data_IF_025783496626
#
_entry.id   IF_025783496626
#
_cell.length_a   1.000
_cell.length_b   1.000
_cell.length_c   1.000
_cell.angle_alpha   90.00
_cell.angle_beta   90.00
_cell.angle_gamma   90.00
#
_symmetry.space_group_name_H-M   'P 1'
#
loop_
_entity.id
_entity.type
_entity.pdbx_description
1 polymer ?
#
# COMPACT_ATOMS: atom_id res chain seq x y z
N UNK A 1 51.23 44.71 65.76
CA UNK A 1 51.27 43.47 64.32
C UNK A 1 50.38 42.51 64.18
N UNK A 2 49.88 42.87 62.70
CA UNK A 2 48.49 41.73 62.29
C UNK A 2 48.59 40.62 62.98
N UNK A 3 48.08 39.79 63.33
CA UNK A 3 48.00 38.06 63.35
C UNK A 3 46.57 37.86 62.55
N UNK A 4 46.96 37.25 61.46
CA UNK A 4 45.25 36.95 60.72
C UNK A 4 44.98 35.53 61.46
N UNK A 5 43.50 35.84 61.16
CA UNK A 5 42.62 35.20 61.77
C UNK A 5 41.91 34.36 60.32
N UNK A 6 42.04 32.82 60.02
CA UNK A 6 41.58 32.05 59.24
C UNK A 6 40.07 31.87 59.84
N UNK A 7 39.22 32.15 59.13
CA UNK A 7 38.07 31.46 59.67
C UNK A 7 37.06 30.49 58.50
N UNK A 8 37.27 29.13 58.96
CA UNK A 8 36.29 28.16 57.93
C UNK A 8 35.64 28.55 57.67
N UNK A 9 34.82 28.66 56.59
CA UNK A 9 33.42 28.76 56.28
C UNK A 9 32.60 26.88 55.96
N UNK A 10 32.05 26.53 56.26
CA UNK A 10 31.57 25.33 56.29
C UNK A 10 30.33 25.88 55.64
N UNK A 11 30.65 25.14 54.44
CA UNK A 11 29.13 25.31 53.37
C UNK A 11 28.72 23.83 53.08
N UNK A 12 27.38 24.00 53.95
CA UNK A 12 26.60 22.78 53.70
C UNK A 12 25.74 22.49 52.50
N UNK A 13 26.33 21.14 52.23
CA UNK A 13 25.52 20.58 50.64
C UNK A 13 23.84 20.45 50.53
N UNK A 14 23.55 21.47 50.40
CA UNK A 14 21.79 21.11 50.27
C UNK A 14 21.83 20.10 49.58
N UNK A 15 21.52 18.65 49.23
CA UNK A 15 21.62 17.87 48.05
C UNK A 15 19.94 17.78 47.86
N UNK A 16 19.26 18.89 46.88
CA UNK A 16 18.17 18.70 45.95
C UNK A 16 17.86 17.08 45.62
N UNK A 17 17.06 16.59 46.66
CA UNK A 17 16.44 14.99 46.42
C UNK A 17 15.69 15.59 44.81
N UNK A 18 16.05 15.40 43.61
CA UNK A 18 14.97 15.09 42.61
C UNK A 18 14.61 13.69 42.86
N UNK A 19 12.70 13.38 43.04
CA UNK A 19 11.96 12.74 43.26
C UNK A 19 12.13 12.27 41.46
N UNK A 20 12.45 10.94 41.45
CA UNK A 20 12.52 10.48 40.22
C UNK A 20 12.04 9.27 39.76
N UNK A 21 10.34 10.01 39.52
CA UNK A 21 9.08 9.76 38.96
C UNK A 21 9.13 9.39 37.50
N UNK A 22 10.37 8.48 37.06
CA UNK A 22 11.03 8.53 35.96
C UNK A 22 10.95 6.76 35.82
N UNK A 23 9.37 7.00 34.48
CA UNK A 23 8.84 5.28 34.18
C UNK A 23 10.10 4.71 33.68
N UNK A 24 10.16 3.20 34.15
CA UNK A 24 11.59 2.50 33.84
C UNK A 24 11.60 1.94 32.32
N UNK A 25 12.81 1.97 31.56
CA UNK A 25 12.83 1.02 30.06
C UNK A 25 12.02 -0.08 30.30
N UNK A 26 11.78 -1.09 31.52
CA UNK A 26 10.99 -2.22 31.12
C UNK A 26 8.97 -1.70 31.32
N UNK A 27 8.74 -0.66 32.12
CA UNK A 27 7.66 0.00 32.28
C UNK A 27 7.10 0.35 30.09
N UNK A 28 8.11 1.17 30.24
CA UNK A 28 7.63 1.89 28.89
C UNK A 28 7.56 0.83 27.73
N UNK A 29 8.39 -0.54 27.66
CA UNK A 29 8.75 -1.57 27.05
C UNK A 29 7.39 -2.25 26.52
N UNK A 30 6.73 -2.53 27.88
CA UNK A 30 5.67 -3.34 28.62
C UNK A 30 4.24 -2.17 28.02
N UNK A 31 4.45 -0.69 28.05
CA UNK A 31 3.38 -0.40 27.51
C UNK A 31 3.21 0.13 25.90
N UNK A 32 4.51 0.00 25.02
CA UNK A 32 4.32 0.09 23.95
C UNK A 32 3.44 -1.42 23.60
N UNK A 33 4.12 -2.61 23.91
CA UNK A 33 3.16 -3.90 24.12
C UNK A 33 1.98 -3.76 23.75
N UNK A 34 1.21 -3.61 25.39
CA UNK A 34 0.48 -3.19 25.97
C UNK A 34 -0.92 -2.34 24.85
N UNK A 35 -0.30 -1.10 24.48
CA UNK A 35 -0.54 -0.47 23.51
C UNK A 35 -1.09 -0.65 22.26
N UNK A 36 -0.39 -1.24 21.75
CA UNK A 36 -0.53 -1.72 20.26
C UNK A 36 -1.54 -3.59 20.47
N UNK A 37 -1.30 -3.99 21.19
CA UNK A 37 -1.73 -5.22 21.49
C UNK A 37 -3.52 -4.86 21.53
N UNK A 38 -3.77 -3.71 22.63
CA UNK A 38 -5.17 -3.40 23.04
C UNK A 38 -5.61 -3.06 21.87
N UNK A 39 -5.14 -1.87 20.88
CA UNK A 39 -5.30 -1.39 19.36
C UNK A 39 -5.82 -2.25 19.24
N UNK A 40 -5.18 -3.39 18.90
CA UNK A 40 -5.37 -4.34 17.55
C UNK A 40 -6.77 -5.52 17.68
N UNK A 41 -6.84 -6.09 19.18
CA UNK A 41 -7.81 -6.62 19.78
C UNK A 41 -9.48 -5.49 20.14
N UNK A 42 -8.87 -5.05 20.47
CA UNK A 42 -10.03 -3.36 20.64
C UNK A 42 -10.81 -3.16 19.26
N UNK A 43 -10.73 -3.73 18.01
CA UNK A 43 -11.40 -3.56 16.53
C UNK A 43 -12.31 -4.51 16.63
N UNK A 44 -13.85 -4.15 17.21
CA UNK A 44 -14.74 -5.40 17.32
C UNK A 44 -15.37 -5.92 16.10
N UNK A 45 -15.15 -5.31 14.78
CA UNK A 45 -15.55 -5.62 13.73
C UNK A 45 -14.21 -5.94 12.68
N UNK A 46 -12.60 -6.15 13.52
CA UNK A 46 -11.23 -6.45 12.79
C UNK A 46 -10.80 -5.45 11.62
N UNK A 47 -10.22 -5.78 10.88
CA UNK A 47 -9.07 -4.70 10.58
C UNK A 47 -9.17 -5.18 8.52
N UNK A 48 -9.31 -4.54 8.15
CA UNK A 48 -8.93 -4.30 6.30
C UNK A 48 -6.97 -3.90 6.26
N UNK A 49 -6.62 -4.77 5.57
CA UNK A 49 -5.00 -5.31 5.70
C UNK A 49 -4.83 -5.08 4.54
N UNK A 50 -3.96 -4.61 3.81
CA UNK A 50 -3.15 -4.26 2.34
C UNK A 50 -1.74 -4.47 2.88
N UNK A 51 -1.29 -5.53 2.62
CA UNK A 51 0.16 -6.06 2.72
C UNK A 51 0.83 -5.71 0.81
N UNK A 52 1.66 -5.29 0.82
CA UNK A 52 2.75 -5.09 -0.49
C UNK A 52 4.05 -5.98 0.00
N UNK A 53 4.49 -6.51 -0.29
CA UNK A 53 5.90 -7.58 0.39
C UNK A 53 6.77 -7.45 -0.63
N UNK A 54 7.20 -6.60 -1.49
CA UNK A 54 8.26 -6.38 -2.34
C UNK A 54 8.16 -4.70 -3.05
N UNK A 55 8.68 -4.07 -3.17
CA UNK A 55 9.08 -3.11 -3.30
C UNK A 55 8.65 -2.92 -4.82
N UNK A 56 7.86 -1.78 -5.21
CA UNK A 56 7.16 -1.05 -6.00
C UNK A 56 7.72 -0.21 -7.31
N UNK A 57 8.07 -0.44 -8.35
CA UNK A 57 8.67 -0.01 -9.56
C UNK A 57 8.20 1.62 -9.56
N UNK A 58 9.36 2.88 -9.74
CA UNK A 58 9.49 3.49 -9.80
C UNK A 58 9.94 4.14 -11.15
N UNK A 59 9.93 3.60 -11.76
CA UNK A 59 10.51 2.88 -13.35
C UNK A 59 9.25 3.96 -13.83
N UNK A 60 8.15 3.47 -14.02
CA UNK A 60 7.10 4.35 -15.00
C UNK A 60 6.08 5.09 -14.31
N UNK A 61 6.71 5.96 -12.98
CA UNK A 61 6.28 6.98 -12.44
C UNK A 61 6.29 8.46 -12.16
N UNK A 62 6.80 8.88 -13.80
CA UNK A 62 6.53 9.47 -14.74
C UNK A 62 6.16 9.59 -15.85
N UNK A 63 5.14 10.63 -16.39
CA UNK A 63 4.74 10.79 -17.58
C UNK A 63 5.53 11.10 -18.83
N UNK A 64 6.31 12.14 -18.61
CA UNK A 64 7.34 12.65 -19.42
C UNK A 64 8.64 11.70 -19.41
N UNK A 65 8.61 10.53 -18.72
CA UNK A 65 9.72 9.82 -19.49
C UNK A 65 9.18 8.95 -20.82
N UNK A 66 10.44 8.88 -21.32
CA UNK A 66 10.83 8.37 -22.87
C UNK A 66 11.13 7.38 -22.87
N UNK A 67 10.53 6.16 -23.05
CA UNK A 67 11.16 4.64 -23.41
C UNK A 67 10.95 4.42 -24.59
N UNK A 68 12.59 4.05 -25.37
CA UNK A 68 12.48 3.99 -26.75
C UNK A 68 13.37 2.65 -26.87
N UNK A 69 12.44 1.72 -26.60
CA UNK A 69 12.64 0.02 -26.45
C UNK A 69 10.89 -0.68 -26.52
N UNK A 70 10.74 -1.65 -26.93
CA UNK A 70 9.28 -2.39 -26.44
C UNK A 70 9.83 -2.82 -24.99
N UNK A 71 8.35 -2.75 -24.39
CA UNK A 71 7.83 -2.78 -23.02
C UNK A 71 8.76 -4.00 -22.62
N UNK A 72 8.92 -5.00 -23.47
CA UNK A 72 9.58 -6.42 -22.74
C UNK A 72 11.09 -6.57 -22.41
N UNK A 73 11.90 -5.33 -23.02
CA UNK A 73 13.27 -4.91 -22.75
C UNK A 73 13.25 -4.06 -21.37
N UNK A 74 11.94 -3.94 -20.58
CA UNK A 74 12.25 -3.23 -19.13
C UNK A 74 11.77 -4.12 -18.05
N UNK A 75 11.66 -5.56 -18.84
CA UNK A 75 10.66 -6.14 -17.73
C UNK A 75 11.24 -6.75 -16.66
N UNK A 76 12.70 -6.80 -15.99
CA UNK A 76 14.03 -6.62 -15.07
C UNK A 76 13.13 -5.35 -14.07
N UNK A 77 12.65 -4.24 -14.39
CA UNK A 77 12.63 -3.09 -14.03
C UNK A 77 11.10 -2.82 -13.22
N UNK A 78 10.24 -4.35 -13.35
CA UNK A 78 9.01 -4.39 -12.75
C UNK A 78 8.74 -4.02 -11.58
N UNK A 79 7.64 -3.49 -10.61
CA UNK A 79 7.26 -3.73 -9.77
C UNK A 79 6.73 -4.70 -9.39
N UNK A 80 6.03 -4.50 -8.28
CA UNK A 80 5.22 -5.42 -7.34
C UNK A 80 3.81 -5.06 -6.85
N UNK A 81 2.69 -5.42 -6.78
CA UNK A 81 1.69 -4.95 -6.03
C UNK A 81 1.32 -5.63 -4.72
N UNK A 82 0.02 -5.07 -3.94
CA UNK A 82 -0.44 -5.87 -2.89
C UNK A 82 -1.50 -6.40 -2.79
N UNK A 83 -1.73 -7.08 -1.77
CA UNK A 83 -2.94 -8.26 -1.27
C UNK A 83 -3.57 -7.72 -0.88
N UNK A 84 -4.98 -8.13 -0.49
CA UNK A 84 -5.45 -7.81 0.36
C UNK A 84 -5.95 -9.03 1.33
N UNK A 85 -6.56 -8.64 2.60
CA UNK A 85 -6.90 -9.46 3.45
C UNK A 85 -8.18 -8.54 4.70
N UNK A 86 -8.92 -9.77 5.34
CA UNK A 86 -9.55 -9.37 6.43
C UNK A 86 -8.81 -9.84 7.81
N UNK A 87 -8.53 -9.41 8.51
CA UNK A 87 -7.64 -9.79 10.17
C UNK A 87 -8.50 -9.52 11.02
N UNK A 88 -8.87 -10.40 12.30
CA UNK A 88 -9.77 -10.31 13.40
C UNK A 88 -8.81 -11.24 14.29
N UNK A 89 -8.22 -10.29 15.48
CA UNK A 89 -7.45 -10.34 16.88
C UNK A 89 -7.63 -10.90 17.99
N UNK A 90 -8.02 -11.69 18.38
CA UNK A 90 -8.56 -12.06 20.16
C UNK A 90 -7.35 -11.99 21.10
N UNK A 91 -8.06 -11.93 22.38
CA UNK A 91 -7.50 -11.74 23.39
C UNK A 91 -6.14 -12.88 24.05
N UNK A 92 -6.65 -14.21 23.52
CA UNK A 92 -5.99 -15.05 23.30
C UNK A 92 -4.92 -15.30 22.73
N UNK A 93 -4.79 -14.44 21.84
CA UNK A 93 -3.09 -14.44 21.20
C UNK A 93 -3.65 -15.01 19.74
N UNK A 94 -4.91 -15.37 18.84
CA UNK A 94 -5.40 -16.04 18.10
C UNK A 94 -5.58 -14.64 16.75
N UNK A 95 -5.12 -14.69 15.54
CA UNK A 95 -6.22 -14.31 14.57
C UNK A 95 -6.49 -14.70 13.70
N UNK A 96 -7.82 -14.64 13.08
CA UNK A 96 -8.38 -15.03 12.27
C UNK A 96 -8.12 -14.27 10.62
N UNK A 97 -7.85 -14.94 9.54
CA UNK A 97 -8.12 -14.06 8.78
C UNK A 97 -8.57 -14.65 7.06
N UNK A 98 -9.05 -13.73 6.25
CA UNK A 98 -9.11 -13.85 4.96
C UNK A 98 -8.13 -13.71 3.83
N UNK A 99 -7.94 -13.90 2.63
CA UNK A 99 -6.82 -13.16 1.78
C UNK A 99 -7.52 -13.55 0.35
N UNK A 100 -6.94 -12.08 -0.66
CA UNK A 100 -7.91 -12.16 -1.91
C UNK A 100 -6.94 -13.05 -2.86
N UNK A 101 -6.12 -13.99 -2.44
CA UNK A 101 -5.32 -14.89 -3.37
C UNK A 101 -6.00 -15.85 -4.83
N UNK A 102 -7.18 -16.25 -4.31
CA UNK A 102 -8.31 -17.45 -4.94
C UNK A 102 -9.60 -17.11 -4.02
N UNK A 103 -10.58 -17.94 -5.11
CA UNK A 103 -11.78 -17.87 -4.38
C UNK A 103 -12.33 -18.70 -3.37
N UNK A 104 -10.92 -19.96 -2.25
CA UNK A 104 -11.13 -20.34 -1.68
C UNK A 104 -10.53 -19.37 -0.20
N UNK A 105 -9.38 -18.81 -0.38
CA UNK A 105 -8.99 -17.69 0.40
C UNK A 105 -9.54 -17.10 1.21
N UNK A 106 -10.31 -16.50 0.12
CA UNK A 106 -11.31 -15.29 -0.06
C UNK A 106 -12.47 -15.76 1.20
N UNK A 107 -12.75 -17.08 1.04
CA UNK A 107 -13.72 -17.45 1.76
C UNK A 107 -13.66 -18.85 3.01
N UNK A 108 -12.02 -19.05 3.02
CA UNK A 108 -11.91 -19.93 3.93
C UNK A 108 -10.93 -19.63 5.27
N UNK A 109 -11.33 -19.14 6.29
CA UNK A 109 -10.61 -18.82 7.27
C UNK A 109 -9.43 -19.64 7.73
N UNK A 110 -8.78 -18.84 7.64
CA UNK A 110 -7.19 -19.60 8.46
C UNK A 110 -6.97 -18.24 9.60
N UNK A 111 -7.00 -19.61 10.95
CA UNK A 111 -6.12 -19.08 12.30
C UNK A 111 -4.51 -19.05 12.36
N UNK A 112 -4.01 -18.07 13.26
CA UNK A 112 -2.33 -17.60 13.70
C UNK A 112 -2.47 -17.61 14.72
N UNK A 113 -1.37 -17.71 15.47
CA UNK A 113 -1.02 -16.80 16.34
C UNK A 113 -0.15 -16.19 16.35
N UNK A 114 -0.49 -15.05 17.27
CA UNK A 114 0.07 -13.54 16.59
C UNK A 114 0.69 -13.02 18.36
N UNK A 115 2.21 -12.56 18.21
CA UNK A 115 2.94 -11.58 18.96
C UNK A 115 3.15 -10.37 19.13
N UNK A 116 2.81 -9.70 20.03
CA UNK A 116 3.76 -7.88 20.56
C UNK A 116 5.14 -8.26 20.90
N UNK A 117 6.03 -8.16 20.64
CA UNK A 117 7.28 -7.87 20.93
C UNK A 117 7.76 -6.34 21.31
N UNK A 118 8.90 -5.79 22.16
CA UNK A 118 9.20 -4.76 22.16
C UNK A 118 11.05 -5.05 22.29
N UNK A 119 11.34 -4.72 20.87
CA UNK A 119 12.93 -4.86 20.89
C UNK A 119 13.58 -2.92 20.50
N UNK A 120 14.13 -2.77 19.68
CA UNK A 120 14.27 -1.57 19.28
C UNK A 120 12.62 -0.49 18.55
N UNK A 121 12.01 -1.22 18.28
CA UNK A 121 10.92 -1.35 17.79
C UNK A 121 9.52 -2.11 18.43
N UNK A 122 8.07 -1.55 18.22
CA UNK A 122 7.49 -2.44 18.69
C UNK A 122 7.37 -3.35 17.54
N UNK A 123 6.33 -4.62 17.70
CA UNK A 123 6.59 -5.66 16.73
C UNK A 123 5.72 -6.20 16.93
N UNK A 124 5.11 -6.87 15.50
CA UNK A 124 3.38 -7.53 14.93
C UNK A 124 4.17 -8.69 14.63
N UNK A 125 4.52 -10.06 15.05
CA UNK A 125 5.05 -11.45 14.43
C UNK A 125 3.74 -12.06 14.44
N UNK A 126 3.58 -12.88 13.18
CA UNK A 126 2.23 -13.90 13.12
C UNK A 126 3.59 -15.41 13.26
N UNK A 127 2.92 -16.52 14.50
CA UNK A 127 4.17 -17.33 15.07
C UNK A 127 3.58 -18.66 14.00
N UNK A 128 2.25 -18.81 13.67
CA UNK A 128 1.93 -19.84 13.00
C UNK A 128 1.57 -19.64 11.25
N UNK A 129 1.79 -20.80 10.68
CA UNK A 129 1.72 -20.76 9.22
C UNK A 129 -0.03 -20.42 8.67
N UNK A 130 0.16 -19.21 8.19
CA UNK A 130 -1.02 -18.65 7.95
C UNK A 130 -1.01 -18.14 6.36
N UNK A 131 -1.59 -16.86 5.77
CA UNK A 131 -2.22 -16.60 4.64
C UNK A 131 -0.65 -15.64 4.36
N UNK A 132 -0.10 -14.52 5.11
CA UNK A 132 0.97 -13.87 5.10
C UNK A 132 1.87 -14.78 4.86
N UNK A 133 2.22 -16.09 5.54
CA UNK A 133 3.48 -17.13 5.49
C UNK A 133 3.47 -17.32 3.96
N UNK A 134 2.46 -17.29 3.14
CA UNK A 134 3.00 -18.04 1.63
C UNK A 134 2.96 -16.80 0.38
N UNK A 135 3.24 -15.33 1.21
CA UNK A 135 4.16 -14.69 0.63
C UNK A 135 5.91 -14.60 0.60
N UNK A 136 5.87 -15.33 1.68
CA UNK A 136 7.49 -15.86 2.09
C UNK A 136 7.97 -16.89 1.30
N UNK A 137 8.13 -16.19 0.31
CA UNK A 137 9.07 -16.89 -1.11
C UNK A 137 10.34 -15.97 -2.22
N UNK A 138 10.65 -16.73 -2.77
CA UNK A 138 12.02 -16.27 -3.40
C UNK A 138 11.36 -14.83 -4.33
N UNK A 139 10.44 -14.95 -4.94
CA UNK A 139 9.35 -14.03 -6.10
C UNK A 139 8.93 -12.80 -4.97
N UNK A 140 8.12 -13.03 -4.17
CA UNK A 140 7.19 -12.03 -3.47
C UNK A 140 7.95 -11.24 -1.98
N UNK A 141 9.67 -12.60 -1.58
CA UNK A 141 10.10 -11.98 -0.29
C UNK A 141 9.50 -11.48 0.40
N UNK A 142 7.91 -11.54 0.51
CA UNK A 142 7.34 -11.61 2.33
C UNK A 142 8.10 -11.95 3.41
N UNK A 143 7.31 -11.11 4.56
CA UNK A 143 7.91 -11.88 5.87
C UNK A 143 6.69 -11.22 6.70
N UNK A 144 6.75 -12.23 7.64
CA UNK A 144 5.68 -12.74 8.97
C UNK A 144 6.03 -11.56 10.28
N UNK A 145 6.83 -10.50 10.23
CA UNK A 145 7.33 -9.73 11.29
C UNK A 145 7.08 -8.47 11.14
N UNK A 146 6.76 -7.08 11.80
CA UNK A 146 6.04 -5.97 10.97
C UNK A 146 6.31 -5.27 12.00
N UNK A 147 7.37 -4.01 12.16
CA UNK A 147 7.61 -3.16 12.77
C UNK A 147 6.55 -2.01 12.93
N UNK A 148 5.91 -1.95 13.82
CA UNK A 148 5.05 -0.46 13.73
C UNK A 148 5.91 1.07 13.56
N UNK A 149 5.06 1.69 12.90
CA UNK A 149 5.61 2.73 12.85
C UNK A 149 4.99 3.95 13.13
N UNK A 150 3.59 4.30 13.03
CA UNK A 150 2.63 5.29 13.20
C UNK A 150 1.18 5.00 12.82
N UNK A 151 0.65 5.87 13.42
CA UNK A 151 -0.55 5.85 12.87
C UNK A 151 -0.33 6.93 11.48
N UNK A 152 -1.43 6.70 10.22
CA UNK A 152 -1.45 7.58 9.05
C UNK A 152 -2.33 8.76 9.99
N UNK A 153 -2.83 9.53 7.98
CA UNK A 153 -3.98 10.51 8.38
C UNK A 153 -5.46 9.90 8.93
N UNK A 154 -5.88 8.79 8.10
CA UNK A 154 -7.05 8.05 8.95
C UNK A 154 -7.29 7.53 9.70
N UNK A 155 -5.85 7.27 10.82
CA UNK A 155 -5.89 6.23 11.94
C UNK A 155 -5.26 5.21 11.50
N UNK A 156 -5.15 4.71 10.33
CA UNK A 156 -4.59 3.36 9.86
C UNK A 156 -3.28 3.09 10.73
N UNK A 157 -3.13 1.82 10.75
CA UNK A 157 -1.53 1.33 11.93
C UNK A 157 -1.06 1.01 10.44
N UNK A 158 0.27 2.21 10.06
CA UNK A 158 1.25 1.79 9.51
C UNK A 158 2.24 0.74 10.06
N UNK A 159 2.64 -0.35 9.35
CA UNK A 159 4.01 -1.16 10.10
C UNK A 159 5.35 -0.86 8.78
N UNK A 160 5.71 -1.10 8.73
CA UNK A 160 7.63 -1.65 7.96
C UNK A 160 7.85 -3.39 8.35
N UNK A 161 8.60 -3.95 7.24
CA UNK A 161 9.35 -4.72 7.56
C UNK A 161 10.87 -4.46 8.23
N UNK A 162 11.66 -5.11 8.21
CA UNK A 162 12.90 -4.90 8.52
C UNK A 162 13.88 -4.13 7.66
N UNK A 163 13.25 -4.21 5.79
CA UNK A 163 13.74 -3.10 4.98
C UNK A 163 13.46 -2.23 4.84
N UNK A 164 14.30 -1.12 5.51
CA UNK A 164 14.51 0.39 5.17
C UNK A 164 13.21 1.16 5.18
N UNK A 165 13.19 2.54 4.81
CA UNK A 165 12.63 3.78 4.94
C UNK A 165 12.69 4.62 3.32
N UNK A 166 12.17 4.15 2.20
CA UNK A 166 12.49 5.14 0.81
C UNK A 166 10.65 4.64 0.27
N UNK A 167 10.61 5.79 -0.68
CA UNK A 167 9.08 5.43 -1.71
C UNK A 167 9.43 4.54 -2.25
N UNK A 168 8.31 3.70 -2.21
CA UNK A 168 7.64 2.44 -3.01
C UNK A 168 8.11 1.17 -2.34
N UNK A 169 8.92 1.39 -0.51
CA UNK A 169 9.28 0.06 -0.10
C UNK A 169 7.91 -0.22 -0.16
N UNK A 170 8.74 -1.69 0.80
CA UNK A 170 7.85 -2.39 1.35
C UNK A 170 6.83 -2.53 2.55
N UNK A 171 5.70 -2.59 2.48
CA UNK A 171 5.03 -1.88 4.21
C UNK A 171 3.63 -3.14 4.38
N UNK A 172 3.27 -2.81 5.39
CA UNK A 172 1.27 -3.60 5.56
C UNK A 172 1.10 -2.31 6.45
N UNK A 173 -0.58 -2.16 5.94
CA UNK A 173 -1.33 -0.98 6.59
C UNK A 173 -2.53 -1.76 7.04
N UNK A 174 -3.34 -1.31 8.15
CA UNK A 174 -4.63 -1.74 8.99
C UNK A 174 -5.28 -0.45 9.18
N UNK A 175 -6.37 -0.81 8.04
CA UNK A 175 -7.67 -0.01 7.90
C UNK A 175 -8.93 -0.42 8.95
N UNK A 176 -9.08 -0.01 10.23
CA UNK A 176 -9.95 0.07 11.16
C UNK A 176 -11.52 -0.24 10.41
N UNK A 177 -11.79 -1.56 10.32
CA UNK A 177 -13.12 -1.64 10.21
C UNK A 177 -14.27 -1.02 10.60
N UNK A 178 -15.39 -0.16 10.00
CA UNK A 178 -16.45 0.04 10.50
C UNK A 178 -18.41 -0.27 10.97
N UNK A 179 -17.65 -1.88 10.51
CA UNK A 179 -18.88 -2.57 10.27
C UNK A 179 -18.47 -3.92 10.00
N UNK A 180 -19.23 -4.55 10.64
CA UNK A 180 -19.15 -6.56 10.62
C UNK A 180 -19.67 -6.43 9.64
N UNK A 181 -20.25 -5.85 8.57
CA UNK A 181 -20.43 -5.98 6.64
C UNK A 181 -19.36 -6.79 6.20
N UNK A 182 -18.43 -6.20 6.50
CA UNK A 182 -16.91 -6.80 5.87
C UNK A 182 -16.57 -7.85 5.82
N UNK A 183 -17.21 -8.93 6.85
CA UNK A 183 -17.45 -10.43 7.02
C UNK A 183 -18.57 -10.82 6.82
N UNK A 184 -19.43 -10.20 6.35
CA UNK A 184 -20.44 -11.26 5.65
C UNK A 184 -20.41 -12.16 4.91
N UNK A 185 -21.97 -13.19 4.42
CA UNK A 185 -21.53 -14.04 3.85
C UNK A 185 -20.25 -14.55 2.70
N UNK A 186 -19.95 -15.83 2.28
CA UNK A 186 -18.92 -16.02 1.73
C UNK A 186 -18.84 -15.29 0.17
N UNK A 187 -19.82 -14.78 -0.25
CA UNK A 187 -19.97 -14.17 -1.11
C UNK A 187 -19.96 -12.44 -1.59
N UNK A 188 -20.31 -12.46 -0.91
CA UNK A 188 -20.65 -10.62 -0.05
C UNK A 188 -18.85 -9.81 0.68
N UNK A 189 -18.39 -11.08 1.13
CA UNK A 189 -17.40 -10.28 2.04
C UNK A 189 -16.27 -9.31 1.14
N UNK A 190 -15.51 -8.55 2.00
CA UNK A 190 -15.10 -7.67 1.48
C UNK A 190 -13.49 -8.16 0.14
N UNK A 191 -13.04 -9.53 1.38
CA UNK A 191 -12.10 -10.30 0.68
C UNK A 191 -12.47 -10.93 -1.14
N UNK A 192 -13.51 -11.68 -0.77
CA UNK A 192 -14.19 -11.85 -1.73
C UNK A 192 -14.40 -10.74 -2.66
N UNK A 193 -14.97 -9.63 -3.04
CA UNK A 193 -15.17 -8.19 -3.75
C UNK A 193 -13.75 -7.86 -4.11
N UNK A 194 -12.76 -7.93 -4.03
CA UNK A 194 -11.35 -7.27 -4.08
C UNK A 194 -10.94 -8.41 -4.73
N UNK A 195 -11.00 -9.49 -4.46
CA UNK A 195 -10.66 -11.16 -5.39
C UNK A 195 -11.44 -10.34 -6.49
N UNK A 196 -12.33 -10.48 -6.58
CA UNK A 196 -13.03 -10.09 -8.12
C UNK A 196 -12.75 -8.80 -8.62
N UNK A 197 -12.75 -7.63 -8.38
CA UNK A 197 -12.21 -6.61 -8.87
C UNK A 197 -10.94 -6.64 -9.21
N UNK A 198 -10.10 -7.00 -8.51
CA UNK A 198 -8.40 -7.49 -8.84
C UNK A 198 -8.53 -8.78 -10.30
N UNK A 199 -9.15 -9.63 -9.83
CA UNK A 199 -9.36 -10.75 -11.08
C UNK A 199 -9.74 -9.68 -12.56
N UNK A 200 -11.12 -9.18 -12.58
CA UNK A 200 -11.65 -8.61 -13.28
C UNK A 200 -10.98 -7.27 -14.22
N UNK A 201 -9.84 -6.36 -13.50
CA UNK A 201 -8.85 -5.97 -14.02
C UNK A 201 -7.31 -6.98 -14.86
N UNK A 202 -7.33 -8.14 -14.13
CA UNK A 202 -6.34 -8.98 -14.48
C UNK A 202 -6.82 -9.66 -15.76
N UNK A 203 -8.04 -9.98 -16.16
CA UNK A 203 -8.55 -10.44 -17.35
C UNK A 203 -9.00 -9.27 -18.11
N UNK A 204 -9.18 -8.22 -18.37
CA UNK A 204 -9.25 -7.31 -19.32
C UNK A 204 -8.40 -7.17 -20.38
N UNK A 205 -8.78 -7.29 -21.23
CA UNK A 205 -7.68 -7.83 -22.87
C UNK A 205 -6.84 -6.82 -23.10
N UNK A 206 -7.08 -5.58 -22.92
CA UNK A 206 -6.21 -4.09 -23.44
C UNK A 206 -6.79 -2.89 -22.25
N UNK A 207 -6.25 -2.97 -20.83
CA UNK A 207 -6.55 -1.89 -20.17
C UNK A 207 -6.24 -0.71 -20.30
N UNK A 208 -6.85 0.17 -20.74
CA UNK A 208 -6.17 1.70 -20.91
C UNK A 208 -6.58 2.31 -19.78
N UNK A 209 -5.48 3.55 -19.66
CA UNK A 209 -5.72 4.82 -18.96
C UNK A 209 -6.09 6.13 -19.41
N UNK A 210 -7.12 6.87 -18.94
CA UNK A 210 -7.48 8.03 -19.75
C UNK A 210 -7.29 8.85 -18.25
N UNK A 211 -6.28 9.87 -18.83
CA UNK A 211 -6.68 10.94 -17.54
C UNK A 211 -7.14 12.31 -18.13
N UNK A 212 -8.24 12.53 -17.61
CA UNK A 212 -8.65 14.25 -17.84
C UNK A 212 -9.07 15.56 -16.89
N UNK A 213 -9.18 16.56 -17.20
CA UNK A 213 -9.50 17.87 -16.45
C UNK A 213 -10.69 18.39 -17.23
N UNK A 214 -11.67 18.15 -17.19
CA UNK A 214 -13.30 18.30 -17.70
C UNK A 214 -12.85 17.66 -19.24
N UNK A 215 -13.45 18.31 -20.41
CA UNK A 215 -12.97 17.67 -22.02
C UNK A 215 -11.63 17.22 -22.31
N UNK A 216 -10.91 17.94 -21.13
CA UNK A 216 -9.27 17.96 -21.74
C UNK A 216 -8.80 16.75 -21.48
N UNK A 217 -8.17 16.02 -22.61
CA UNK A 217 -7.20 14.60 -21.91
C UNK A 217 -5.85 15.35 -21.63
N UNK A 218 -4.80 14.63 -20.67
CA UNK A 218 -3.82 15.08 -20.55
C UNK A 218 -2.93 13.91 -20.66
N UNK A 219 -3.40 12.60 -20.44
CA UNK A 219 -2.52 11.49 -20.79
C UNK A 219 -3.99 10.10 -21.16
N UNK A 220 -3.21 9.54 -22.28
CA UNK A 220 -3.93 8.91 -22.72
C UNK A 220 -3.46 7.75 -22.91
N UNK A 221 -3.19 6.63 -22.57
CA UNK A 221 -2.68 5.04 -23.47
C UNK A 221 -3.67 4.49 -24.53
N UNK A 222 -2.39 3.96 -25.59
CA UNK A 222 -3.06 3.52 -26.81
C UNK A 222 -2.54 2.77 -27.67
N UNK A 223 -1.13 2.03 -26.40
CA UNK A 223 -0.29 0.59 -26.77
C UNK A 223 -0.90 -0.47 -26.49
N UNK A 224 -1.11 -1.67 -27.00
CA UNK A 224 -1.52 -3.09 -26.84
C UNK A 224 -0.17 -3.45 -26.21
N UNK A 225 -0.20 -4.60 -24.55
CA UNK A 225 0.33 -5.23 -24.24
C UNK A 225 0.21 -6.60 -23.60
N UNK A 226 -0.94 -6.64 -23.38
CA UNK A 226 -1.83 -7.97 -23.62
C UNK A 226 -1.94 -8.50 -24.81
N UNK A 227 -1.32 -10.27 -25.43
CA UNK A 227 -1.79 -10.31 -26.71
C UNK A 227 -1.47 -12.23 -26.32
N UNK A 228 -2.34 -12.60 -26.93
CA UNK A 228 -2.35 -14.28 -27.07
C UNK A 228 -1.27 -14.91 -28.51
N UNK A 229 -1.06 -13.85 -29.28
CA UNK A 229 0.61 -14.18 -29.88
C UNK A 229 1.78 -14.05 -30.04
N UNK A 230 1.63 -13.48 -28.87
CA UNK A 230 3.44 -13.22 -28.07
C UNK A 230 3.97 -14.85 -28.41
N UNK A 231 6.04 -14.51 -28.34
CA UNK A 231 6.10 -15.59 -28.42
C UNK A 231 6.55 -15.71 -26.75
N UNK A 232 7.12 -17.07 -26.74
CA UNK A 232 7.10 -18.30 -25.70
C UNK A 232 7.77 -17.20 -24.38
N UNK A 233 8.49 -16.46 -24.37
CA UNK A 233 9.23 -15.46 -23.94
C UNK A 233 8.31 -14.41 -23.61
N UNK A 234 7.56 -13.72 -24.52
CA UNK A 234 6.79 -12.60 -23.99
C UNK A 234 5.43 -12.92 -23.15
N UNK A 235 5.26 -14.24 -23.37
CA UNK A 235 4.15 -15.01 -23.01
C UNK A 235 4.54 -15.07 -21.44
N UNK A 236 5.59 -16.02 -20.97
CA UNK A 236 6.27 -15.69 -19.78
C UNK A 236 6.05 -14.42 -18.87
N UNK A 237 6.59 -12.98 -19.89
CA UNK A 237 6.43 -11.79 -19.06
C UNK A 237 5.26 -11.23 -18.81
N UNK A 238 4.53 -11.55 -19.69
CA UNK A 238 2.85 -10.99 -19.46
C UNK A 238 2.20 -12.14 -17.89
N UNK A 239 2.52 -13.64 -17.89
CA UNK A 239 2.20 -13.87 -16.69
C UNK A 239 3.17 -13.44 -15.22
N UNK A 240 4.38 -13.25 -15.54
CA UNK A 240 5.10 -12.70 -14.47
C UNK A 240 4.35 -11.00 -14.13
N UNK A 241 4.28 -10.27 -14.92
CA UNK A 241 3.31 -9.40 -14.44
C UNK A 241 2.47 -9.10 -13.84
N UNK A 242 1.51 -10.26 -14.57
CA UNK A 242 -0.09 -10.78 -13.53
C UNK A 242 0.06 -11.33 -12.07
N UNK A 243 1.30 -12.13 -11.98
CA UNK A 243 1.71 -13.01 -10.69
C UNK A 243 2.55 -11.90 -9.83
N UNK A 244 2.82 -11.15 -10.34
CA UNK A 244 3.83 -9.79 -9.30
C UNK A 244 2.40 -8.39 -9.13
N UNK A 245 1.26 -8.68 -9.74
CA UNK A 245 -0.08 -7.80 -9.92
C UNK A 245 0.67 -6.33 -10.28
N UNK A 246 1.05 -6.01 -11.22
CA UNK A 246 2.05 -4.95 -11.81
C UNK A 246 1.77 -4.79 -13.34
N UNK A 247 0.90 -3.80 -13.49
CA UNK A 247 0.62 -3.02 -14.59
C UNK A 247 1.46 -1.82 -15.44
N UNK A 248 1.46 -1.67 -16.29
CA UNK A 248 1.96 -0.57 -17.26
C UNK A 248 0.63 0.30 -18.39
N UNK A 249 0.51 1.19 -18.63
CA UNK A 249 -0.10 1.84 -19.18
C UNK A 249 0.74 2.45 -20.01
N UNK A 250 0.97 2.47 -21.15
CA UNK A 250 1.48 3.17 -22.78
C UNK A 250 1.00 3.95 -23.44
N UNK A 251 1.41 5.31 -24.06
CA UNK A 251 1.17 6.22 -24.53
C UNK A 251 2.35 6.18 -25.81
N UNK A 252 1.79 6.01 -27.28
CA UNK A 252 2.83 5.99 -28.03
C UNK A 252 3.53 7.52 -28.59
N UNK A 253 4.66 8.02 -28.59
CA UNK A 253 4.96 9.12 -28.32
C UNK A 253 5.16 9.35 -30.31
N UNK A 254 6.44 8.34 -30.56
CA UNK A 254 6.73 8.14 -32.00
C UNK A 254 6.22 6.92 -32.42
N UNK A 255 5.31 6.48 -33.10
CA UNK A 255 4.92 5.26 -34.00
C UNK A 255 6.01 5.18 -35.33
N UNK A 256 6.21 3.60 -35.25
CA UNK A 256 7.42 3.10 -36.20
C UNK A 256 6.69 3.40 -37.72
N UNK A 257 8.17 3.99 -38.36
CA UNK A 257 8.09 4.47 -39.94
C UNK A 257 7.39 2.74 -40.87
N UNK A 258 7.40 2.01 -40.68
CA UNK A 258 7.11 0.56 -41.07
C UNK A 258 5.36 0.43 -40.52
N UNK A 259 4.20 0.31 -41.83
CA UNK A 259 3.15 0.65 -41.02
C UNK A 259 2.27 -0.72 -40.51
N UNK A 260 3.17 -2.12 -41.02
CA UNK A 260 3.07 -3.22 -39.99
C UNK A 260 3.63 -3.42 -38.50
N UNK A 261 3.96 -2.27 -38.21
CA UNK A 261 4.63 -2.95 -37.22
C UNK A 261 3.92 -2.01 -35.75
N UNK A 262 2.70 -2.32 -35.16
CA UNK A 262 2.02 -1.63 -34.43
C UNK A 262 2.50 -1.44 -33.18
N UNK A 263 3.23 -1.37 -32.76
CA UNK A 263 4.93 -1.24 -31.57
C UNK A 263 5.25 0.28 -31.92
N UNK A 264 5.07 1.17 -30.76
CA UNK A 264 5.63 2.77 -31.53
C UNK A 264 7.40 2.60 -31.06
N UNK A 265 8.07 3.34 -31.67
CA UNK A 265 9.81 2.95 -31.12
C UNK A 265 10.15 4.37 -29.77
N UNK A 266 9.10 4.83 -29.20
CA UNK A 266 8.93 5.85 -28.41
C UNK A 266 7.78 6.01 -27.60
N UNK A 267 7.60 5.47 -26.57
CA UNK A 267 6.18 5.81 -25.53
C UNK A 267 6.43 6.22 -24.10
N UNK A 268 5.59 7.23 -23.88
CA UNK A 268 5.39 7.57 -22.31
C UNK A 268 4.85 6.16 -21.58
N UNK A 269 5.07 6.39 -20.72
CA UNK A 269 4.98 5.26 -19.19
C UNK A 269 3.98 5.59 -18.19
N UNK A 270 3.08 4.87 -17.78
CA UNK A 270 2.25 4.78 -16.45
C UNK A 270 2.35 4.06 -15.89
N UNK A 271 2.78 3.43 -14.45
CA UNK A 271 2.87 1.66 -13.85
C UNK A 271 3.12 1.94 -12.88
N UNK A 272 2.24 1.05 -11.66
CA UNK A 272 1.93 1.13 -10.73
C UNK A 272 1.62 -0.56 -10.08
N UNK A 273 2.10 -0.67 -8.97
CA UNK A 273 1.51 -2.44 -8.46
C UNK A 273 0.09 -2.28 -7.89
N UNK A 274 -0.59 -3.26 -8.08
CA UNK A 274 -1.93 -3.05 -7.74
C UNK A 274 -2.63 -4.31 -6.93
N UNK A 275 -3.41 -3.86 -5.83
CA UNK A 275 -4.22 -4.70 -4.96
C UNK A 275 -6.09 -4.18 -5.18
N UNK A 276 -6.67 -5.19 -5.59
CA UNK A 276 -8.32 -5.23 -5.34
C UNK A 276 -8.81 -4.25 -4.00
N UNK A 277 -9.56 -3.83 -3.87
CA UNK A 277 -10.14 -3.69 -3.15
C UNK A 277 -11.85 -3.47 -2.66
N UNK A 278 -12.57 -4.06 -2.42
CA UNK A 278 -14.05 -3.85 -1.62
C UNK A 278 -14.73 -2.65 -2.79
N UNK A 279 -14.59 -2.08 -3.14
CA UNK A 279 -15.02 -0.72 -3.87
C UNK A 279 -14.06 -1.02 -5.67
N UNK A 280 -12.71 -1.44 -5.75
CA UNK A 280 -12.61 -1.24 -6.97
C UNK A 280 -10.65 -1.96 -6.83
N UNK A 281 -9.98 -0.98 -6.85
CA UNK A 281 -8.55 -1.08 -7.40
C UNK A 281 -7.82 -0.37 -6.71
N UNK A 282 -6.59 -0.38 -6.49
CA UNK A 282 -5.69 0.56 -5.68
C UNK A 282 -4.41 0.23 -6.31
N UNK A 283 -3.93 1.07 -6.67
CA UNK A 283 -2.07 1.48 -7.31
C UNK A 283 -1.65 2.64 -6.09
N UNK A 284 -1.60 1.68 -5.26
CA UNK A 284 -1.45 2.74 -3.62
C UNK A 284 -0.35 3.13 -3.62
N UNK A 285 1.14 3.21 -4.42
CA UNK A 285 2.29 3.84 -4.87
C UNK A 285 2.17 5.24 -5.72
N UNK A 286 0.90 4.64 -6.50
CA UNK A 286 -0.05 5.90 -7.49
C UNK A 286 0.48 5.46 -9.18
N UNK A 287 -0.64 6.07 -9.90
CA UNK A 287 -0.43 6.11 -11.09
C UNK A 287 -0.31 7.74 -11.44
N UNK A 288 1.05 8.27 -10.92
CA UNK A 288 1.72 9.39 -11.09
C UNK A 288 1.58 10.38 -11.94
N UNK A 289 0.27 11.15 -12.75
CA UNK A 289 0.28 12.60 -13.72
C UNK A 289 1.60 13.41 -13.02
N UNK A 290 1.63 14.19 -11.87
CA UNK A 290 2.70 14.82 -11.77
C UNK A 290 2.96 14.83 -9.89
N UNK A 291 3.23 16.03 -9.54
CA UNK A 291 3.95 15.80 -7.82
C UNK A 291 2.47 16.04 -6.95
N UNK A 292 1.40 16.52 -8.00
CA UNK A 292 -0.02 16.91 -7.01
C UNK A 292 -0.96 15.50 -7.14
N UNK A 293 -0.98 15.65 -8.54
CA UNK A 293 -2.18 14.42 -8.96
C UNK A 293 -1.42 12.90 -9.45
N UNK A 294 -2.04 12.35 -8.45
CA UNK A 294 -1.68 11.12 -8.17
C UNK A 294 -2.83 10.47 -8.12
N UNK A 295 -3.03 9.01 -8.98
CA UNK A 295 -4.34 8.86 -9.10
C UNK A 295 -4.01 7.20 -8.73
N UNK A 296 -4.48 7.03 -7.30
CA UNK A 296 -3.96 5.53 -6.55
C UNK A 296 -4.83 5.12 -5.96
N UNK A 297 -6.43 5.42 -5.86
CA UNK A 297 -8.01 4.70 -5.36
C UNK A 297 -8.80 4.99 -6.55
N UNK A 298 -9.07 3.68 -6.94
CA UNK A 298 -10.32 3.58 -8.48
C UNK A 298 -11.14 3.13 -7.82
N UNK A 299 -12.62 3.63 -7.76
CA UNK A 299 -13.82 3.04 -7.92
C UNK A 299 -14.36 2.23 -8.74
N UNK A 300 -14.93 0.90 -8.57
CA UNK A 300 -15.34 -0.09 -10.11
C UNK A 300 -16.74 0.82 -9.97
N UNK A 301 -17.26 1.06 -11.82
CA UNK A 301 -18.64 1.49 -11.75
C UNK A 301 -18.60 0.85 -13.33
N UNK A 302 -19.73 -0.62 -12.84
CA UNK A 302 -19.29 -1.45 -14.42
C UNK A 302 -18.01 -2.18 -14.24
N UNK A 303 -18.00 -1.83 -15.96
CA UNK A 303 -16.65 -2.19 -16.58
C UNK A 303 -15.57 -1.69 -16.64
N UNK A 304 -15.84 -0.37 -15.57
CA UNK A 304 -14.67 0.79 -16.01
C UNK A 304 -14.74 1.46 -14.44
N UNK A 305 -12.89 1.36 -14.28
CA UNK A 305 -12.41 1.76 -13.20
C UNK A 305 -12.21 3.60 -13.04
N UNK A 306 -12.48 4.60 -12.21
CA UNK A 306 -12.73 5.54 -11.97
C UNK A 306 -12.16 6.24 -10.61
N UNK A 307 -11.19 7.15 -10.93
CA UNK A 307 -10.45 8.12 -9.76
C UNK A 307 -10.36 9.15 -10.16
N UNK A 308 -11.59 9.96 -9.68
CA UNK A 308 -11.91 11.51 -9.27
C UNK A 308 -10.83 12.01 -8.08
N UNK A 309 -10.39 12.99 -8.15
CA UNK A 309 -9.59 13.68 -7.75
C UNK A 309 -10.08 14.92 -6.82
N UNK A 310 -10.49 14.78 -5.59
CA UNK A 310 -10.81 15.83 -4.82
C UNK A 310 -9.41 16.20 -3.97
N UNK A 311 -9.56 17.47 -3.07
CA UNK A 311 -8.13 18.71 -2.88
C UNK A 311 -9.12 18.41 -1.12
N UNK A 312 -8.24 17.74 0.09
CA UNK A 312 -8.53 17.95 1.43
C UNK A 312 -7.64 18.57 2.06
N UNK A 313 -8.02 19.06 3.02
CA UNK A 313 -6.42 19.73 4.34
C UNK A 313 -6.45 18.58 5.16
N UNK A 314 -5.32 18.04 5.34
CA UNK A 314 -4.23 17.39 6.31
C UNK A 314 -3.99 18.27 7.26
N UNK A 315 -4.63 18.13 8.60
CA UNK A 315 -4.61 19.13 10.01
C UNK A 315 -3.18 18.47 10.97
N UNK A 316 -3.08 16.92 10.44
CA UNK A 316 -1.85 16.35 10.97
C UNK A 316 -0.41 17.55 10.27
N UNK A 317 -0.22 16.99 9.02
CA UNK A 317 0.80 17.86 8.44
C UNK A 317 0.51 18.92 7.75
N UNK A 318 -0.47 19.90 8.36
CA UNK A 318 -0.59 20.72 7.87
C UNK A 318 -0.70 21.32 6.24
N UNK A 319 -1.20 20.98 5.83
CA UNK A 319 -1.02 20.80 4.06
C UNK A 319 -2.51 20.36 3.59
N UNK A 320 -2.35 20.63 2.19
CA UNK A 320 -3.30 19.77 1.35
C UNK A 320 -2.90 18.69 0.52
N UNK A 321 -3.57 18.08 0.24
CA UNK A 321 -3.47 16.72 0.14
C UNK A 321 -4.78 16.11 -0.99
N UNK A 322 -3.89 15.78 -2.27
CA UNK A 322 -5.24 15.11 -3.14
C UNK A 322 -5.46 13.78 -3.02
N UNK A 323 -6.82 13.36 -3.26
CA UNK A 323 -7.11 11.97 -2.70
C UNK A 323 -8.44 11.58 -3.37
N UNK A 324 -8.55 10.30 -3.64
CA UNK A 324 -10.02 9.94 -4.76
C UNK A 324 -11.42 10.42 -3.66
N UNK A 325 -11.68 10.65 -4.41
CA UNK A 325 -13.88 11.06 -3.91
C UNK A 325 -14.29 10.12 -3.36
N UNK A 326 -14.77 9.27 -3.98
CA UNK A 326 -15.14 7.87 -2.99
C UNK A 326 -14.84 7.81 -1.62
N UNK A 327 -13.62 7.77 -1.19
CA UNK A 327 -12.60 7.92 0.09
C UNK A 327 -13.22 9.60 0.88
N UNK A 328 -13.56 10.64 0.20
CA UNK A 328 -13.62 11.93 0.50
C UNK A 328 -14.91 12.71 -0.12
N UNK A 329 -16.26 12.29 -0.32
CA UNK A 329 -16.59 12.66 -1.11
C UNK A 329 -17.03 13.99 -0.58
N UNK A 330 -17.09 14.83 0.36
CA UNK A 330 -16.91 16.31 0.57
C UNK A 330 -15.83 16.85 0.20
N UNK A 331 -14.75 16.24 -0.48
CA UNK A 331 -13.49 17.21 -0.55
C UNK A 331 -13.70 17.81 -1.98
N UNK A 332 -12.81 19.08 -1.59
CA UNK A 332 -13.26 20.45 -3.09
C UNK A 332 -12.90 20.04 -4.11
N UNK A 333 -13.46 19.58 -5.47
CA UNK A 333 -13.97 19.21 -6.52
C UNK A 333 -12.46 19.62 -7.34
N UNK A 334 -11.35 18.94 -8.37
CA UNK A 334 -10.28 19.30 -8.73
C UNK A 334 -10.53 18.78 -10.34
N UNK A 335 -11.90 18.41 -10.53
CA UNK A 335 -12.72 17.87 -12.02
C UNK A 335 -11.18 17.25 -12.43
N UNK A 336 -9.86 16.91 -12.12
CA UNK A 336 -9.08 15.93 -12.85
C UNK A 336 -9.44 14.33 -12.42
N UNK A 337 -9.95 13.18 -13.42
CA UNK A 337 -10.20 12.03 -13.42
C UNK A 337 -9.58 10.93 -14.26
N UNK A 338 -9.28 10.34 -13.74
CA UNK A 338 -8.42 8.84 -14.30
C UNK A 338 -9.49 7.46 -14.64
N UNK A 339 -9.93 7.09 -15.58
CA UNK A 339 -10.99 6.34 -16.11
C UNK A 339 -9.50 5.22 -16.67
N UNK A 340 -9.52 4.06 -15.89
CA UNK A 340 -9.59 2.67 -16.63
C UNK A 340 -10.48 1.99 -17.05
N UNK A 341 -10.73 1.48 -18.64
CA UNK A 341 -11.81 1.12 -19.70
C UNK A 341 -10.88 -0.32 -20.14
N UNK A 342 -11.61 -1.75 -20.24
CA UNK A 342 -10.97 -2.31 -21.60
C UNK A 342 -11.48 -1.95 -23.05
N UNK A 343 -10.64 -1.77 -23.99
CA UNK A 343 -10.70 -1.20 -25.65
C UNK A 343 -9.90 -1.38 -26.82
#
# INVERSE_FOLDING_TARGET
>A
MKKYLILLAIIGLFSCKKEDNGISPSQINLQNINKLRNELIQAPYGWKVMYFPKTDSLTFSNKDEIFKKGLYNYRDQYGYGGYYFLMKFSENGIVQMLADFDSKSSTKYKESQFEIKQNTFTELSFTTYNYIHQLVNEQLEGKSDFLYLRKDFDQNLLFKTTNSIEPAREYIIFEKLKSEQAWKHQSENNVQKAYENRTFFAEMKNPQIIIRKGNRAFFQSDVFIKTNTGTPAYNRFLKGMTANRYYVFLAGKKWNANPNITVPDESYALGSGYVGTEQGITFRTGIRYDKNYIFYDFERKGDTFVCELVKVYDPIYKRYMFVSKHLYPDGEPTHFVAEIVDK
#
